data_IF_061860675610
#
_entry.id   IF_061860675610
#
_cell.length_a   1.000
_cell.length_b   1.000
_cell.length_c   1.000
_cell.angle_alpha   90.00
_cell.angle_beta   90.00
_cell.angle_gamma   90.00
#
_symmetry.space_group_name_H-M   'P 1'
#
loop_
_entity.id
_entity.type
_entity.pdbx_description
1 polymer ?
#
# COMPACT_ATOMS: atom_id res chain seq x y z
N UNK A 1 28.49 -14.86 -7.67
CA UNK A 1 27.54 -15.21 -7.27
C UNK A 1 25.93 -14.61 -6.51
N UNK A 2 25.06 -13.57 -7.09
CA UNK A 2 24.37 -13.12 -6.13
C UNK A 2 23.68 -14.02 -5.25
N UNK A 3 23.88 -13.79 -4.07
CA UNK A 3 23.02 -14.41 -3.16
C UNK A 3 21.59 -14.43 -3.27
N UNK A 4 20.40 -15.55 -3.65
CA UNK A 4 18.91 -15.69 -4.29
C UNK A 4 18.08 -14.77 -3.15
N UNK A 5 18.62 -14.65 -2.10
CA UNK A 5 18.41 -13.90 -0.91
C UNK A 5 18.25 -12.45 -0.86
N UNK A 6 18.60 -11.71 -1.59
CA UNK A 6 18.66 -10.09 -1.76
C UNK A 6 18.16 -9.63 -2.51
N UNK A 7 17.30 -8.23 -2.87
CA UNK A 7 17.37 -7.30 -3.93
C UNK A 7 18.19 -6.52 -4.34
N UNK A 8 18.93 -5.83 -5.71
CA UNK A 8 19.92 -5.84 -5.53
C UNK A 8 19.45 -4.28 -6.23
N UNK A 9 19.50 -3.17 -6.21
CA UNK A 9 19.08 -1.75 -7.04
C UNK A 9 20.51 -1.28 -7.38
N UNK A 10 20.36 -0.57 -8.60
CA UNK A 10 21.61 0.57 -9.07
C UNK A 10 21.26 1.94 -8.03
N UNK A 11 21.98 2.78 -7.97
CA UNK A 11 22.06 3.96 -7.09
C UNK A 11 21.04 4.75 -7.36
N UNK A 12 19.56 4.95 -6.77
CA UNK A 12 18.84 5.82 -6.96
C UNK A 12 18.86 6.63 -5.50
N UNK A 13 18.01 7.54 -6.24
CA UNK A 13 17.82 8.91 -5.17
C UNK A 13 16.78 8.49 -4.27
N UNK A 14 15.74 8.02 -4.94
CA UNK A 14 14.18 7.77 -4.30
C UNK A 14 14.05 5.96 -3.71
N UNK A 15 14.11 5.73 -2.72
CA UNK A 15 14.16 4.00 -2.25
C UNK A 15 12.10 3.84 -2.84
N UNK A 16 11.20 4.62 -2.66
CA UNK A 16 10.26 3.85 -2.99
C UNK A 16 9.24 5.76 -3.54
N UNK A 17 8.82 4.82 -4.54
CA UNK A 17 7.94 5.64 -5.11
C UNK A 17 6.11 5.21 -5.26
N UNK A 18 5.57 5.50 -4.30
CA UNK A 18 4.24 5.54 -4.13
C UNK A 18 2.98 6.20 -5.24
N UNK A 19 2.50 5.83 -5.91
CA UNK A 19 1.41 5.99 -6.58
C UNK A 19 -0.22 5.45 -6.68
N UNK A 20 -1.02 6.78 -6.42
CA UNK A 20 -2.33 6.30 -6.13
C UNK A 20 -3.30 7.37 -5.28
N UNK A 21 -3.92 7.18 -4.37
CA UNK A 21 -4.70 8.40 -3.57
C UNK A 21 -4.05 8.45 -2.28
N UNK A 22 -3.79 9.84 -2.05
CA UNK A 22 -4.65 10.63 -0.67
C UNK A 22 -5.61 11.24 -0.43
N UNK A 23 -6.60 10.68 0.24
CA UNK A 23 -8.04 11.23 0.62
C UNK A 23 -8.36 11.55 1.96
N UNK A 24 -9.73 11.79 2.41
CA UNK A 24 -10.06 12.11 3.40
C UNK A 24 -11.30 10.78 4.04
N UNK A 25 -10.75 10.22 5.19
CA UNK A 25 -11.31 9.03 5.59
C UNK A 25 -12.48 10.15 6.81
N UNK A 26 -13.92 9.41 6.43
CA UNK A 26 -14.68 10.26 7.58
C UNK A 26 -15.53 9.17 7.95
N UNK A 27 -15.06 9.22 9.04
CA UNK A 27 -15.76 7.81 10.33
C UNK A 27 -16.53 8.20 11.47
N UNK A 28 -17.30 7.40 11.27
CA UNK A 28 -18.89 7.95 12.41
C UNK A 28 -18.38 7.47 13.88
N UNK A 29 -19.02 8.45 14.74
CA UNK A 29 -18.57 8.30 16.07
C UNK A 29 -19.57 7.01 17.05
N UNK A 30 -20.61 6.73 16.03
CA UNK A 30 -21.71 5.27 16.69
C UNK A 30 -21.52 4.06 15.88
N UNK A 31 -21.61 3.21 16.15
CA UNK A 31 -22.11 1.62 15.44
C UNK A 31 -23.60 1.85 15.55
N UNK A 32 -24.39 3.08 15.49
CA UNK A 32 -25.79 3.20 15.07
C UNK A 32 -26.27 3.80 13.56
N UNK A 33 -25.42 4.08 12.62
CA UNK A 33 -25.13 4.02 11.69
C UNK A 33 -26.24 5.42 11.29
N UNK A 34 -26.02 5.90 9.76
CA UNK A 34 -26.32 7.45 9.57
C UNK A 34 -27.55 7.96 9.68
N UNK A 35 -28.78 6.86 10.06
CA UNK A 35 -29.63 7.31 9.88
C UNK A 35 -30.40 7.97 11.93
N UNK A 36 -29.15 7.66 12.40
CA UNK A 36 -29.35 7.94 13.79
C UNK A 36 -28.16 8.74 14.63
N UNK A 37 -27.17 8.78 13.65
CA UNK A 37 -25.46 9.30 13.98
C UNK A 37 -25.52 10.22 12.73
N UNK A 38 -25.20 11.45 12.61
CA UNK A 38 -24.63 12.45 12.23
C UNK A 38 -23.21 13.19 11.77
N UNK A 39 -22.69 12.35 12.61
CA UNK A 39 -21.35 12.83 13.66
C UNK A 39 -20.54 12.22 12.79
N UNK A 40 -19.26 12.76 12.08
CA UNK A 40 -18.46 12.38 11.45
C UNK A 40 -16.53 12.99 11.92
N UNK A 41 -15.72 12.39 12.46
CA UNK A 41 -14.36 12.38 11.96
C UNK A 41 -13.65 12.26 11.31
N UNK A 42 -13.23 13.47 10.41
CA UNK A 42 -11.74 13.45 9.43
C UNK A 42 -11.20 13.00 9.91
N UNK A 43 -10.33 11.77 9.31
CA UNK A 43 -8.91 11.28 9.29
C UNK A 43 -8.09 11.41 7.68
N UNK A 44 -6.59 11.18 8.25
CA UNK A 44 -5.83 10.60 7.02
C UNK A 44 -6.33 9.57 6.37
N UNK A 45 -6.04 9.43 4.73
CA UNK A 45 -6.23 8.07 4.05
C UNK A 45 -5.74 8.11 3.67
N UNK A 46 -5.58 6.69 2.52
CA UNK A 46 -4.58 6.48 1.48
C UNK A 46 -3.67 5.41 1.72
N UNK A 47 -3.44 4.40 1.12
CA UNK A 47 -2.73 3.33 1.24
C UNK A 47 -1.31 3.62 1.12
N UNK A 48 -1.27 3.99 -0.65
CA UNK A 48 0.22 4.70 -0.67
C UNK A 48 0.42 5.84 -0.17
N UNK A 49 -0.39 6.45 0.30
CA UNK A 49 -0.01 7.52 0.97
C UNK A 49 0.61 7.47 2.47
N UNK A 50 -0.22 6.20 3.20
CA UNK A 50 0.41 5.75 4.42
C UNK A 50 1.69 5.14 4.53
N UNK A 51 1.91 4.64 3.29
CA UNK A 51 3.14 3.70 3.08
C UNK A 51 4.25 4.55 2.81
N UNK A 52 4.55 5.56 2.28
CA UNK A 52 4.92 6.57 1.12
C UNK A 52 5.60 7.33 2.62
N UNK A 53 4.36 8.07 3.53
CA UNK A 53 4.95 8.63 5.30
C UNK A 53 5.34 7.71 5.91
N UNK A 54 4.99 6.12 6.18
CA UNK A 54 5.97 5.42 6.94
C UNK A 54 6.91 4.86 6.58
N UNK A 55 7.83 4.61 5.66
CA UNK A 55 9.10 4.65 4.48
C UNK A 55 9.77 5.76 5.02
N UNK A 56 8.79 7.52 5.19
CA UNK A 56 9.64 8.16 5.69
C UNK A 56 10.43 8.15 6.85
N UNK A 57 9.51 7.94 8.14
CA UNK A 57 9.75 7.82 9.29
C UNK A 57 10.42 6.49 9.95
N UNK A 58 10.80 5.64 8.86
CA UNK A 58 11.59 4.58 9.19
C UNK A 58 12.63 5.18 8.53
N UNK A 59 13.17 5.95 7.66
CA UNK A 59 14.25 7.00 7.63
C UNK A 59 14.76 6.25 6.44
N UNK A 60 13.85 5.98 5.12
CA UNK A 60 14.05 6.37 4.00
C UNK A 60 13.40 7.04 3.21
N UNK A 61 14.00 7.19 1.50
CA UNK A 61 13.24 8.40 0.68
C UNK A 61 12.35 7.86 0.17
N UNK A 62 11.18 8.25 0.56
CA UNK A 62 10.16 7.81 -0.25
C UNK A 62 9.26 9.17 -1.07
N UNK A 63 8.47 9.38 -2.11
CA UNK A 63 7.66 10.36 -2.58
C UNK A 63 6.46 9.81 -3.10
N UNK A 64 5.02 10.47 -3.19
CA UNK A 64 3.58 10.05 -3.41
C UNK A 64 3.36 11.15 -4.54
N UNK A 65 3.29 10.23 -6.13
CA UNK A 65 2.18 10.87 -6.77
C UNK A 65 0.91 10.28 -6.37
N UNK A 66 -0.02 11.80 -6.30
CA UNK A 66 -0.94 11.46 -6.05
C UNK A 66 -1.82 13.06 -6.08
N UNK A 67 -3.50 13.41 -6.96
CA UNK A 67 -3.80 14.13 -6.83
C UNK A 67 -4.93 14.65 -5.89
N UNK A 68 -4.90 15.28 -5.81
CA UNK A 68 -5.99 16.47 -4.99
C UNK A 68 -6.64 17.13 -5.62
N UNK A 69 -8.42 18.02 -4.68
CA UNK A 69 -8.74 18.87 -5.44
C UNK A 69 -8.44 20.21 -5.48
N UNK A 70 -8.66 21.03 -6.11
CA UNK A 70 -8.50 22.37 -5.85
C UNK A 70 -9.12 23.42 -4.72
N UNK A 71 -9.26 22.33 -3.51
CA UNK A 71 -10.15 22.65 -2.57
C UNK A 71 -9.57 22.76 -1.09
N UNK A 72 -9.82 23.14 -0.24
CA UNK A 72 -9.63 22.88 1.25
C UNK A 72 -9.01 22.03 1.85
N UNK A 73 -9.87 20.50 1.41
CA UNK A 73 -9.28 19.49 1.97
C UNK A 73 -8.01 18.64 0.96
N UNK A 74 -8.08 19.49 -0.30
CA UNK A 74 -6.83 19.14 -1.23
C UNK A 74 -5.44 20.07 0.10
N UNK A 75 -5.81 21.13 0.15
CA UNK A 75 -5.00 21.95 0.88
C UNK A 75 -4.22 21.38 1.98
N UNK A 76 -5.67 20.56 2.81
CA UNK A 76 -5.09 19.90 3.86
C UNK A 76 -4.61 18.47 3.87
N UNK A 77 -4.98 17.80 3.04
CA UNK A 77 -3.92 16.54 2.55
C UNK A 77 -2.47 16.94 2.12
N UNK A 78 -2.45 18.28 1.67
CA UNK A 78 -0.77 18.56 1.22
C UNK A 78 0.12 19.25 2.21
N UNK A 79 -0.77 20.04 3.14
CA UNK A 79 -0.02 20.40 4.48
C UNK A 79 -0.04 19.23 5.49
N UNK A 80 -0.66 18.39 5.30
CA UNK A 80 -0.54 17.34 6.21
C UNK A 80 1.22 16.60 5.87
N UNK A 81 0.93 16.15 4.81
CA UNK A 81 2.31 15.40 4.16
C UNK A 81 3.34 16.36 4.07
N UNK A 82 3.10 17.82 3.91
CA UNK A 82 4.95 18.30 4.46
C UNK A 82 4.54 18.57 5.72
N UNK A 83 4.25 18.51 7.13
CA UNK A 83 4.44 18.54 8.58
C UNK A 83 4.99 16.97 8.29
N UNK A 84 4.85 16.43 7.54
CA UNK A 84 5.58 14.81 7.48
C UNK A 84 6.61 14.79 7.35
N UNK A 85 7.11 16.03 6.47
CA UNK A 85 8.58 15.84 5.39
C UNK A 85 8.49 15.35 4.22
N UNK A 86 7.67 14.73 3.96
CA UNK A 86 6.70 13.98 2.65
C UNK A 86 7.03 15.66 1.91
N UNK A 87 8.19 14.98 0.64
CA UNK A 87 8.11 15.75 -0.94
C UNK A 87 6.74 15.78 -1.32
N UNK A 88 6.33 17.10 -1.67
CA UNK A 88 4.96 17.15 -2.40
C UNK A 88 5.08 17.83 -4.05
N UNK A 89 5.95 17.21 -4.07
CA UNK A 89 6.55 17.99 -5.64
C UNK A 89 5.71 17.46 -6.73
N UNK A 90 5.55 16.06 -6.70
CA UNK A 90 4.41 15.28 -7.48
C UNK A 90 2.99 15.07 -7.04
N UNK A 91 2.65 15.91 -6.06
CA UNK A 91 1.09 15.89 -6.00
C UNK A 91 0.85 17.05 -7.28
N UNK A 92 -0.30 16.40 -7.76
CA UNK A 92 -1.37 17.23 -8.45
C UNK A 92 -2.33 17.81 -8.08
N UNK A 93 -2.43 18.81 -8.51
CA UNK A 93 -3.79 19.94 -8.61
C UNK A 93 -5.43 19.09 -9.51
N UNK A 94 -6.70 18.36 -8.94
CA UNK A 94 -7.43 18.19 -10.26
C UNK A 94 -8.44 19.33 -10.11
N UNK A 95 -9.23 19.15 -11.14
CA UNK A 95 -10.12 19.95 -11.26
C UNK A 95 -11.77 19.51 -10.35
N UNK A 96 -11.64 18.01 -10.05
CA UNK A 96 -12.63 17.49 -9.30
C UNK A 96 -12.41 17.81 -7.87
N UNK A 97 -12.97 17.49 -7.10
CA UNK A 97 -13.43 17.66 -5.36
C UNK A 97 -12.43 17.00 -5.05
N UNK A 98 -11.70 16.80 -3.94
CA UNK A 98 -10.77 15.79 -3.02
C UNK A 98 -11.50 14.82 -2.48
N UNK A 99 -11.10 13.55 -2.76
CA UNK A 99 -11.80 12.68 -2.65
C UNK A 99 -11.82 11.71 -1.75
N UNK A 100 -13.00 10.83 -0.45
CA UNK A 100 -13.26 10.75 0.62
C UNK A 100 -13.68 9.36 0.75
N UNK A 101 -14.11 8.88 1.84
CA UNK A 101 -14.60 7.76 2.20
C UNK A 101 -15.36 7.78 3.23
N UNK A 102 -17.11 7.17 3.46
CA UNK A 102 -17.63 7.59 4.51
C UNK A 102 -17.46 6.22 5.15
N UNK A 103 -17.39 6.24 6.46
CA UNK A 103 -17.14 4.84 6.79
C UNK A 103 -18.26 4.89 8.33
N UNK A 104 -18.92 4.22 7.87
CA UNK A 104 -19.85 4.05 9.13
C UNK A 104 -19.25 2.80 10.01
N UNK A 105 -18.95 3.23 11.40
CA UNK A 105 -18.52 1.73 12.40
C UNK A 105 -19.98 1.23 12.65
N UNK A 106 -19.58 -0.05 12.61
CA UNK A 106 -20.57 -1.20 12.71
C UNK A 106 -19.98 -2.14 12.98
N UNK A 107 -20.66 -3.06 14.07
CA UNK A 107 -20.43 -4.13 14.85
C UNK A 107 -19.87 -5.22 14.34
N UNK A 108 -20.47 -5.55 12.74
CA UNK A 108 -19.65 -6.38 11.88
C UNK A 108 -18.55 -5.79 10.98
N UNK A 109 -18.27 -6.16 9.51
CA UNK A 109 -17.37 -5.57 8.52
C UNK A 109 -18.09 -3.84 8.24
N UNK A 110 -17.53 -2.91 8.58
CA UNK A 110 -17.43 -1.73 8.13
C UNK A 110 -18.22 -1.70 6.41
N UNK A 111 -19.31 -0.89 6.01
CA UNK A 111 -19.37 -0.71 4.30
C UNK A 111 -19.26 0.55 4.16
N UNK A 112 -17.66 0.88 3.60
CA UNK A 112 -17.19 1.99 2.99
C UNK A 112 -18.08 2.64 2.20
N UNK A 113 -18.36 3.68 2.16
CA UNK A 113 -19.12 4.76 0.87
C UNK A 113 -17.95 5.67 0.33
N UNK A 114 -17.94 5.48 -1.17
CA UNK A 114 -16.94 6.24 -1.69
C UNK A 114 -17.16 7.58 -2.48
N UNK A 115 -16.60 8.22 -2.37
CA UNK A 115 -16.49 9.45 -2.93
C UNK A 115 -15.70 10.35 -3.58
N UNK A 116 -15.54 9.39 -4.60
CA UNK A 116 -14.42 9.91 -5.82
C UNK A 116 -14.52 11.07 -6.46
N UNK A 117 -13.38 11.82 -6.76
CA UNK A 117 -12.90 12.94 -7.11
C UNK A 117 -11.90 13.12 -7.71
N UNK A 118 -10.80 14.09 -7.64
CA UNK A 118 -10.05 14.19 -7.40
C UNK A 118 -8.49 12.89 -7.81
N UNK A 119 -8.55 12.00 -7.24
CA UNK A 119 -7.60 10.83 -6.56
C UNK A 119 -7.42 9.69 -8.53
N UNK A 120 -8.52 10.27 -9.03
CA UNK A 120 -7.82 9.55 -10.66
C UNK A 120 -7.89 10.86 -11.67
N UNK A 121 -7.69 12.15 -11.68
CA UNK A 121 -7.33 12.92 -12.25
C UNK A 121 -5.58 13.27 -12.27
N UNK A 122 -4.94 12.86 -12.45
CA UNK A 122 -3.49 12.99 -12.26
C UNK A 122 -2.57 12.28 -13.56
N UNK A 123 -1.66 12.66 -13.87
CA UNK A 123 -1.13 12.57 -15.53
C UNK A 123 0.43 12.35 -15.27
N UNK A 124 0.60 11.20 -16.13
CA UNK A 124 2.49 11.69 -16.27
C UNK A 124 3.11 12.79 -16.45
N UNK A 125 3.43 13.39 -16.02
CA UNK A 125 4.33 14.49 -16.29
C UNK A 125 5.81 14.20 -16.56
N UNK A 126 6.67 14.92 -16.68
CA UNK A 126 8.08 15.28 -16.99
C UNK A 126 8.74 15.13 -15.69
N UNK A 127 8.27 15.19 -14.41
CA UNK A 127 9.25 15.26 -13.43
C UNK A 127 8.65 13.61 -12.69
N UNK A 128 7.12 13.47 -12.96
CA UNK A 128 6.90 11.78 -12.73
C UNK A 128 7.85 10.45 -13.54
N UNK A 129 7.87 10.93 -14.74
CA UNK A 129 8.82 10.19 -15.49
C UNK A 129 10.52 10.65 -14.45
N UNK A 130 10.94 11.54 -14.59
CA UNK A 130 12.02 11.52 -14.10
C UNK A 130 12.45 10.99 -12.58
N UNK A 131 11.20 10.97 -11.45
CA UNK A 131 10.87 10.09 -10.25
C UNK A 131 11.04 8.97 -10.53
N UNK A 132 10.06 7.90 -11.71
CA UNK A 132 10.39 7.26 -11.65
C UNK A 132 11.84 6.50 -12.34
N UNK A 133 12.57 7.08 -13.42
CA UNK A 133 14.05 6.64 -13.28
C UNK A 133 14.62 6.55 -12.51
N UNK A 134 14.36 7.40 -11.15
CA UNK A 134 15.60 7.86 -9.78
C UNK A 134 14.90 6.89 -9.04
N UNK A 135 14.02 5.89 -8.49
CA UNK A 135 13.71 5.08 -7.68
C UNK A 135 13.76 3.96 -7.84
N UNK A 136 14.48 3.11 -6.52
CA UNK A 136 14.84 1.96 -6.11
C UNK A 136 12.91 0.93 -6.86
N UNK A 137 11.75 1.33 -5.88
CA UNK A 137 10.74 0.97 -6.28
C UNK A 137 9.55 1.63 -6.95
N UNK A 138 8.39 1.05 -7.77
CA UNK A 138 6.96 2.01 -7.61
C UNK A 138 6.71 0.74 -7.25
N UNK A 139 5.59 1.40 -6.16
CA UNK A 139 4.23 0.61 -5.37
C UNK A 139 3.02 1.18 -6.03
N UNK A 140 2.15 0.51 -6.10
CA UNK A 140 0.16 0.85 -6.46
C UNK A 140 -0.58 -0.08 -5.69
N UNK A 141 -1.53 0.35 -5.56
CA UNK A 141 -3.21 -0.25 -5.10
C UNK A 141 -4.01 -0.52 -6.03
N UNK A 142 -4.96 -1.38 -5.79
CA UNK A 142 -6.34 -1.41 -6.66
C UNK A 142 -6.99 -0.28 -6.85
N UNK A 143 -6.84 1.09 -5.91
CA UNK A 143 -7.51 1.63 -5.95
C UNK A 143 -7.31 2.93 -6.69
N UNK A 144 -6.04 3.05 -7.81
CA UNK A 144 -5.54 3.68 -9.16
C UNK A 144 -6.33 2.80 -10.10
N UNK A 145 -6.14 1.56 -9.98
CA UNK A 145 -6.55 0.49 -11.07
C UNK A 145 -7.97 0.20 -11.08
N UNK A 146 -9.02 0.90 -10.21
CA UNK A 146 -10.35 0.87 -9.95
C UNK A 146 -11.00 2.42 -11.22
N UNK A 147 -10.56 3.34 -11.53
CA UNK A 147 -10.55 3.72 -12.25
C UNK A 147 -9.53 4.36 -13.85
N UNK A 148 -10.68 4.26 -14.61
CA UNK A 148 -10.21 4.33 -16.37
C UNK A 148 -8.67 4.86 -16.00
N UNK A 149 -8.77 6.57 -16.03
CA UNK A 149 -7.84 7.50 -16.24
C UNK A 149 -6.76 7.63 -15.68
N UNK A 150 -7.07 6.73 -14.06
CA UNK A 150 -5.66 6.59 -13.35
C UNK A 150 -5.17 5.33 -13.55
N UNK A 151 -5.61 4.00 -14.19
CA UNK A 151 -5.18 3.07 -14.39
C UNK A 151 -4.40 2.61 -15.65
N UNK A 152 -4.90 3.74 -16.61
CA UNK A 152 -4.13 4.42 -18.08
C UNK A 152 -2.34 4.38 -17.74
N UNK A 153 -2.56 5.85 -16.59
CA UNK A 153 -1.37 6.22 -16.28
C UNK A 153 -1.00 4.92 -15.23
N UNK A 154 -1.17 4.11 -14.16
CA UNK A 154 -0.58 2.71 -13.77
C UNK A 154 0.25 2.47 -14.64
N UNK A 155 -0.23 1.76 -15.79
CA UNK A 155 -0.04 0.89 -16.88
C UNK A 155 1.44 2.13 -17.73
N UNK A 156 1.42 2.93 -17.62
CA UNK A 156 2.50 3.64 -18.27
C UNK A 156 3.36 3.69 -16.92
N UNK A 157 3.31 3.60 -16.12
CA UNK A 157 4.05 4.02 -15.14
C UNK A 157 5.08 2.49 -14.64
N UNK A 158 4.22 1.49 -15.22
CA UNK A 158 5.00 0.40 -14.97
C UNK A 158 6.13 0.26 -16.43
N UNK A 159 5.42 0.70 -17.34
CA UNK A 159 6.48 0.44 -18.32
C UNK A 159 8.20 1.35 -18.46
N UNK A 160 7.49 2.21 -17.89
CA UNK A 160 8.70 3.35 -17.58
C UNK A 160 9.79 2.58 -16.02
N UNK A 161 9.21 2.50 -14.91
CA UNK A 161 9.44 1.30 -14.39
C UNK A 161 10.53 0.63 -14.66
N UNK A 162 10.12 -0.64 -15.25
CA UNK A 162 10.22 -1.57 -15.73
C UNK A 162 11.86 -1.37 -16.95
N UNK A 163 11.73 -0.44 -17.63
CA UNK A 163 13.06 0.18 -18.12
C UNK A 163 13.91 0.65 -17.43
N UNK A 164 13.40 1.61 -16.41
CA UNK A 164 14.13 2.11 -15.63
C UNK A 164 15.28 0.90 -14.44
N UNK A 165 14.50 -0.42 -14.60
CA UNK A 165 15.15 -1.21 -13.67
C UNK A 165 14.40 -1.27 -12.24
N UNK A 166 13.47 -0.30 -11.91
CA UNK A 166 12.74 -0.48 -10.69
C UNK A 166 11.97 -1.69 -10.75
N UNK A 167 11.79 -1.69 -8.80
CA UNK A 167 10.76 -3.42 -8.60
C UNK A 167 9.52 -2.51 -8.61
N UNK A 168 8.54 -3.54 -9.28
CA UNK A 168 7.13 -3.22 -9.25
C UNK A 168 6.60 -4.27 -8.16
N UNK A 169 5.98 -2.86 -7.21
CA UNK A 169 4.76 -3.88 -6.26
C UNK A 169 3.31 -3.63 -6.27
N UNK A 170 2.91 -4.14 -6.18
CA UNK A 170 1.21 -4.47 -6.06
C UNK A 170 0.34 -4.53 -4.81
N UNK A 171 0.03 -3.70 -3.65
CA UNK A 171 -1.02 -3.99 -2.97
C UNK A 171 -2.35 -4.21 -3.58
N UNK A 172 -3.10 -5.70 -3.44
CA UNK A 172 -4.40 -5.95 -4.44
C UNK A 172 -5.68 -5.05 -3.50
N UNK A 173 -5.83 -5.36 -2.34
CA UNK A 173 -6.41 -4.48 -1.52
C UNK A 173 -7.66 -4.30 -2.03
N UNK A 174 -8.37 -5.63 -2.41
CA UNK A 174 -9.74 -5.16 -3.37
C UNK A 174 -10.85 -4.99 -2.90
N UNK A 175 -11.55 -4.34 -3.46
CA UNK A 175 -12.66 -4.26 -2.94
C UNK A 175 -13.71 -4.01 -3.63
N UNK A 176 -15.04 -4.58 -4.33
CA UNK A 176 -15.58 -4.44 -5.11
C UNK A 176 -16.25 -3.04 -5.62
N UNK A 177 -16.70 -2.58 -4.32
CA UNK A 177 -17.10 -1.13 -4.12
C UNK A 177 -16.66 0.43 -5.26
N UNK A 178 -15.40 -0.32 -5.30
CA UNK A 178 -14.74 0.65 -5.56
C UNK A 178 -14.74 0.57 -7.58
N UNK A 179 -15.13 -0.19 -7.76
CA UNK A 179 -15.19 -0.66 -9.70
C UNK A 179 -16.00 0.03 -9.98
N UNK A 180 -16.13 0.65 -11.19
CA UNK A 180 -17.49 0.52 -11.91
C UNK A 180 -18.22 -0.17 -12.35
N UNK A 181 -20.15 -0.14 -12.53
CA UNK A 181 -20.66 -1.31 -12.55
C UNK A 181 -20.25 -2.11 -13.81
N UNK A 182 -19.68 -1.48 -14.92
CA UNK A 182 -19.69 -1.89 -16.32
C UNK A 182 -18.06 -2.48 -16.41
N UNK A 183 -17.08 -2.38 -15.45
CA UNK A 183 -16.13 -3.05 -15.26
C UNK A 183 -16.29 -4.55 -14.76
N UNK A 184 -14.98 -5.48 -15.19
CA UNK A 184 -14.32 -6.53 -14.36
C UNK A 184 -13.57 -6.51 -13.97
N UNK A 185 -13.63 -5.94 -12.69
CA UNK A 185 -12.49 -5.53 -12.11
C UNK A 185 -11.63 -6.81 -11.45
N UNK A 186 -12.19 -7.87 -11.14
CA UNK A 186 -11.07 -9.09 -11.12
C UNK A 186 -10.61 -9.45 -12.28
N UNK A 187 -11.31 -9.74 -13.41
CA UNK A 187 -10.33 -9.73 -14.53
C UNK A 187 -9.09 -8.59 -14.85
N UNK A 188 -9.14 -7.17 -14.33
CA UNK A 188 -8.36 -6.31 -14.53
C UNK A 188 -7.10 -6.95 -13.73
N UNK A 189 -7.76 -6.34 -12.31
CA UNK A 189 -6.20 -7.49 -11.40
C UNK A 189 -5.78 -8.67 -11.36
N UNK A 190 -6.43 -8.94 -12.45
CA UNK A 190 -5.81 -10.70 -12.74
C UNK A 190 -4.69 -10.45 -13.61
N UNK A 191 -4.78 -9.77 -15.02
CA UNK A 191 -4.29 -9.31 -16.02
C UNK A 191 -3.02 -8.49 -15.14
N UNK A 192 -2.77 -7.46 -14.27
CA UNK A 192 -1.97 -6.81 -13.44
C UNK A 192 -1.25 -7.59 -12.74
N UNK A 193 -1.61 -8.86 -12.26
CA UNK A 193 -1.04 -9.61 -11.26
C UNK A 193 0.49 -10.34 -11.85
N UNK A 194 -0.04 -10.52 -13.62
CA UNK A 194 0.69 -10.87 -14.32
C UNK A 194 2.49 -9.97 -14.91
N UNK A 195 2.13 -8.28 -14.09
CA UNK A 195 2.46 -7.30 -14.49
C UNK A 195 3.95 -6.45 -13.73
N UNK A 196 3.42 -7.55 -12.29
CA UNK A 196 4.54 -6.88 -11.14
C UNK A 196 5.44 -7.74 -10.92
N UNK A 197 6.14 -7.14 -10.32
CA UNK A 197 7.43 -8.09 -9.28
C UNK A 197 7.54 -8.80 -7.83
N UNK A 198 6.51 -7.71 -7.20
CA UNK A 198 5.78 -8.31 -5.87
C UNK A 198 4.75 -7.92 -5.61
N UNK A 199 3.43 -8.79 -5.34
CA UNK A 199 2.34 -8.88 -4.94
C UNK A 199 1.99 -9.07 -2.98
N UNK A 200 1.09 -8.51 -2.22
CA UNK A 200 0.88 -8.73 -0.98
C UNK A 200 -0.76 -9.29 -0.46
N UNK A 201 -1.21 -9.78 -1.37
CA UNK A 201 -2.74 -10.10 -0.68
C UNK A 201 -2.61 -10.74 0.99
N UNK A 202 -4.27 -10.14 1.04
CA UNK A 202 -4.78 -10.56 2.70
C UNK A 202 -5.19 -11.79 2.10
N UNK A 203 -5.52 -12.56 3.19
CA UNK A 203 -6.50 -14.21 2.92
C UNK A 203 -7.77 -13.67 2.20
N UNK A 204 -8.61 -12.16 2.77
CA UNK A 204 -9.71 -11.57 2.31
C UNK A 204 -9.43 -11.15 0.73
N UNK A 205 -8.49 -10.59 -0.09
CA UNK A 205 -8.23 -10.29 -1.11
C UNK A 205 -8.19 -11.46 -1.80
N UNK A 206 -7.28 -12.53 -1.67
CA UNK A 206 -7.82 -13.99 -2.33
C UNK A 206 -8.94 -14.53 -2.51
N UNK A 207 -9.45 -14.88 -1.47
CA UNK A 207 -11.36 -14.69 -1.58
C UNK A 207 -11.85 -14.11 -2.25
N UNK A 208 -11.60 -13.00 -2.31
CA UNK A 208 -12.41 -11.68 -3.31
C UNK A 208 -11.72 -11.75 -4.83
N UNK A 209 -10.76 -12.04 -4.86
CA UNK A 209 -9.97 -12.19 -6.27
C UNK A 209 -10.11 -13.99 -6.91
N UNK A 210 -10.20 -14.84 -6.09
CA UNK A 210 -10.48 -16.31 -6.45
C UNK A 210 -11.40 -16.90 -6.02
N UNK A 211 -12.16 -16.67 -5.21
CA UNK A 211 -12.80 -17.15 -4.35
C UNK A 211 -12.82 -18.40 -3.48
N UNK A 212 -12.89 -18.82 -2.42
CA UNK A 212 -12.57 -19.28 -1.28
C UNK A 212 -11.54 -20.33 -1.56
N UNK A 213 -10.18 -20.64 -0.83
CA UNK A 213 -9.85 -21.88 -0.98
C UNK A 213 -8.28 -22.19 0.35
N UNK A 214 -7.75 -23.18 0.28
CA UNK A 214 -6.48 -22.85 1.13
C UNK A 214 -5.37 -21.62 0.54
N UNK A 215 -4.69 -21.42 2.08
CA UNK A 215 -3.55 -20.31 1.55
C UNK A 215 -2.20 -20.90 0.39
N UNK A 216 -2.06 -21.93 0.49
CA UNK A 216 -1.36 -22.17 -0.43
C UNK A 216 -1.77 -22.30 -1.88
N UNK A 217 -3.12 -22.60 -1.83
CA UNK A 217 -3.62 -22.67 -3.40
C UNK A 217 -4.02 -21.47 -4.03
N UNK A 218 -4.14 -20.26 -2.75
CA UNK A 218 -4.59 -19.00 -3.50
C UNK A 218 -2.56 -18.21 -3.73
N UNK A 219 -2.11 -18.63 -2.98
CA UNK A 219 -0.52 -18.16 -3.33
C UNK A 219 0.12 -18.78 -4.75
N UNK A 220 -0.58 -20.38 -5.31
CA UNK A 220 -0.24 -20.80 -6.45
C UNK A 220 -1.04 -20.28 -7.55
N UNK A 221 -2.40 -19.89 -7.47
CA UNK A 221 -3.13 -18.94 -8.21
C UNK A 221 -2.40 -17.55 -8.52
N UNK A 222 -1.80 -16.85 -7.65
CA UNK A 222 -1.25 -15.58 -8.15
C UNK A 222 0.63 -15.58 -9.08
N UNK A 223 1.03 -16.87 -8.35
CA UNK A 223 2.18 -17.81 -9.17
C UNK A 223 1.81 -18.15 -10.59
N UNK A 224 0.47 -18.59 -10.76
CA UNK A 224 0.09 -19.08 -12.16
C UNK A 224 -0.64 -18.17 -13.31
N UNK A 225 -0.90 -16.78 -12.38
CA UNK A 225 -0.81 -15.63 -13.18
C UNK A 225 0.49 -14.75 -13.66
N UNK A 226 1.68 -14.78 -12.88
CA UNK A 226 3.05 -14.88 -13.46
C UNK A 226 3.47 -13.85 -12.30
N UNK A 227 3.08 -13.35 -11.54
CA UNK A 227 4.16 -13.12 -10.34
C UNK A 227 4.86 -14.02 -9.68
N UNK A 228 6.11 -13.38 -9.63
CA UNK A 228 7.06 -13.88 -9.22
C UNK A 228 7.18 -14.50 -7.58
N UNK A 229 6.79 -13.24 -6.83
CA UNK A 229 7.40 -13.23 -5.47
C UNK A 229 5.83 -12.59 -4.92
N UNK A 230 5.21 -13.62 -3.56
CA UNK A 230 4.08 -13.45 -3.40
C UNK A 230 4.33 -13.43 -1.74
N UNK A 231 3.53 -12.29 -0.61
CA UNK A 231 3.54 -11.96 0.23
C UNK A 231 2.46 -12.37 0.68
N UNK A 232 1.63 -13.10 1.15
CA UNK A 232 0.27 -13.74 1.97
C UNK A 232 0.17 -12.77 2.80
N UNK A 233 -0.50 -12.44 3.82
CA UNK A 233 -0.84 -12.00 4.71
C UNK A 233 -1.97 -12.73 5.38
N UNK A 234 -1.63 -13.78 6.75
CA UNK A 234 -2.88 -14.52 7.31
C UNK A 234 -3.01 -14.41 8.66
N UNK A 235 -3.47 -12.76 8.64
CA UNK A 235 -3.96 -11.97 10.22
C UNK A 235 -2.80 -12.47 11.22
N UNK A 236 -3.23 -13.08 12.21
CA UNK A 236 -2.89 -13.13 14.07
C UNK A 236 -1.59 -14.50 13.50
N UNK A 237 -2.17 -15.53 12.36
CA UNK A 237 -0.89 -16.78 11.95
C UNK A 237 0.41 -15.82 11.38
N UNK A 238 0.70 -14.24 10.88
CA UNK A 238 1.60 -13.67 9.99
C UNK A 238 1.47 -14.08 9.00
N UNK A 239 2.52 -14.56 8.53
CA UNK A 239 2.66 -14.36 7.00
C UNK A 239 2.95 -15.86 5.93
N UNK A 240 2.95 -15.93 4.59
CA UNK A 240 3.44 -16.98 3.54
C UNK A 240 4.06 -16.23 2.55
N UNK A 241 5.18 -16.76 2.81
CA UNK A 241 6.23 -15.84 1.42
C UNK A 241 6.84 -16.79 0.69
N UNK A 242 6.46 -16.69 -0.27
CA UNK A 242 6.53 -17.03 -1.80
C UNK A 242 7.20 -16.70 -3.15
N UNK A 243 8.44 -17.40 -3.36
CA UNK A 243 9.23 -16.95 -3.99
C UNK A 243 9.41 -18.38 -5.42
N UNK A 244 8.89 -18.49 -6.25
CA UNK A 244 9.60 -19.28 -7.23
C UNK A 244 9.16 -20.65 -6.64
N UNK A 245 7.89 -20.61 -5.94
CA UNK A 245 7.29 -21.65 -5.58
C UNK A 245 7.60 -22.41 -4.24
N UNK A 246 8.34 -21.77 -3.97
CA UNK A 246 8.76 -22.28 -2.57
C UNK A 246 8.25 -21.69 -1.74
N UNK A 247 7.79 -22.17 0.00
CA UNK A 247 6.68 -21.13 0.52
C UNK A 247 7.45 -21.11 1.84
N UNK A 248 7.54 -20.20 2.62
CA UNK A 248 7.92 -19.72 3.62
C UNK A 248 7.06 -19.11 4.87
N UNK A 249 6.91 -19.82 5.99
CA UNK A 249 6.13 -19.34 6.70
C UNK A 249 6.81 -18.67 7.88
N UNK A 250 5.89 -17.34 8.37
CA UNK A 250 6.71 -16.09 8.76
C UNK A 250 5.25 -16.08 10.28
N UNK A 251 5.59 -15.69 11.47
CA UNK A 251 4.60 -15.93 12.40
C UNK A 251 4.73 -14.11 12.85
N UNK A 252 3.27 -14.06 13.27
CA UNK A 252 2.79 -12.77 13.76
C UNK A 252 4.07 -11.97 14.46
N UNK A 253 4.26 -10.29 14.58
CA UNK A 253 4.97 -9.73 15.75
C UNK A 253 4.34 -9.38 16.72
N UNK A 254 2.81 -9.27 16.06
CA UNK A 254 2.05 -8.39 17.42
C UNK A 254 1.53 -9.02 18.64
N UNK A 255 1.71 -8.58 19.55
CA UNK A 255 1.46 -9.13 20.96
C UNK A 255 0.03 -8.24 21.75
N UNK A 256 -0.08 -6.95 20.88
CA UNK A 256 -1.70 -6.07 21.05
C UNK A 256 -2.07 -5.91 19.95
N UNK A 257 -2.97 -5.54 19.85
CA UNK A 257 -4.01 -5.24 18.86
C UNK A 257 -4.59 -4.26 19.26
N UNK A 258 -4.55 -3.28 18.86
CA UNK A 258 -5.78 -2.00 19.02
C UNK A 258 -6.58 -1.12 17.90
N UNK A 259 -5.98 -1.59 16.86
CA UNK A 259 -6.56 -0.90 15.40
C UNK A 259 -5.54 -1.74 14.13
N UNK A 260 -6.41 -2.31 13.88
CA UNK A 260 -5.87 -2.84 12.23
C UNK A 260 -5.86 -1.81 11.08
N UNK A 261 -6.02 -1.17 10.76
CA UNK A 261 -6.54 -0.38 9.87
C UNK A 261 -5.10 0.42 9.23
N UNK A 262 -4.28 0.10 8.52
CA UNK A 262 -2.86 0.47 7.94
C UNK A 262 -1.57 -0.42 8.18
N UNK A 263 -2.51 -1.15 8.85
CA UNK A 263 -1.66 -2.52 9.02
C UNK A 263 -0.87 -3.17 7.83
N UNK A 264 -1.14 -3.04 6.81
CA UNK A 264 -0.72 -3.88 5.81
C UNK A 264 -0.36 -3.20 4.41
N UNK A 265 -0.30 -1.16 5.17
CA UNK A 265 0.91 -0.40 4.48
C UNK A 265 2.21 -0.45 5.45
N UNK A 266 1.71 -0.19 6.84
CA UNK A 266 2.76 -0.59 7.60
C UNK A 266 3.91 -1.87 7.29
N UNK A 267 3.26 -3.02 7.00
CA UNK A 267 4.16 -4.11 6.62
C UNK A 267 4.98 -3.98 5.10
N UNK A 268 4.18 -3.08 4.45
CA UNK A 268 4.75 -2.87 2.87
C UNK A 268 6.29 -1.81 3.15
N UNK A 269 5.94 -0.67 3.86
CA UNK A 269 6.59 0.24 4.20
C UNK A 269 7.84 -0.26 5.24
N UNK A 270 7.76 -1.54 6.16
CA UNK A 270 9.04 -2.13 6.99
C UNK A 270 9.96 -3.50 5.46
N UNK A 271 8.85 -3.99 4.83
CA UNK A 271 9.51 -4.02 4.12
C UNK A 271 10.66 -4.22 2.73
N UNK A 272 9.68 -2.48 2.57
CA UNK A 272 10.76 -2.01 1.53
C UNK A 272 11.92 -1.52 1.90
N UNK A 273 11.74 -0.47 3.16
CA UNK A 273 12.69 -0.41 3.89
C UNK A 273 14.07 -1.31 4.19
N UNK A 274 13.57 -2.69 4.83
CA UNK A 274 14.53 -3.30 4.69
C UNK A 274 15.47 -3.82 3.02
N UNK A 275 15.03 -4.20 2.44
CA UNK A 275 15.33 -4.38 1.04
C UNK A 275 16.14 -3.51 0.39
N UNK A 276 16.00 -2.24 0.58
CA UNK A 276 16.41 -0.69 0.33
C UNK A 276 17.67 -0.28 0.90
N UNK A 277 17.43 -1.10 1.86
CA UNK A 277 18.79 -0.61 2.91
C UNK A 277 19.77 -2.08 2.94
N UNK A 278 19.58 -2.69 1.99
CA UNK A 278 20.60 -4.42 1.50
C UNK A 278 20.68 -4.94 2.80
N UNK A 279 19.06 -5.09 3.38
CA UNK A 279 19.05 -6.49 4.18
C UNK A 279 18.40 -7.73 3.05
N UNK A 280 18.49 -8.69 3.86
CA UNK A 280 17.91 -9.60 3.06
C UNK A 280 17.05 -10.18 3.22
N UNK A 281 16.01 -10.99 2.23
CA UNK A 281 14.53 -11.14 2.01
C UNK A 281 13.65 -11.36 3.18
N UNK A 282 14.78 -12.41 4.25
CA UNK A 282 14.11 -12.67 5.58
C UNK A 282 14.07 -11.58 6.46
N UNK A 283 15.17 -10.68 6.80
CA UNK A 283 15.11 -9.53 7.38
C UNK A 283 14.12 -8.69 7.22
N UNK A 284 14.04 -8.01 5.65
CA UNK A 284 12.89 -7.39 5.13
C UNK A 284 11.43 -7.89 5.34
N UNK A 285 11.17 -9.31 5.51
CA UNK A 285 9.68 -9.95 6.02
C UNK A 285 9.64 -9.46 7.14
N UNK A 286 10.92 -9.74 8.44
CA UNK A 286 10.77 -9.84 9.54
C UNK A 286 10.33 -8.50 9.85
N UNK A 287 11.28 -7.19 9.13
CA UNK A 287 10.74 -5.63 9.40
C UNK A 287 9.65 -5.54 9.48
N UNK A 288 9.26 -5.57 8.37
CA UNK A 288 7.75 -5.95 7.90
C UNK A 288 6.56 -6.33 9.00
N UNK A 289 7.23 -7.49 9.39
CA UNK A 289 6.01 -7.55 10.24
C UNK A 289 6.03 -7.23 11.51
N UNK A 290 7.36 -6.70 12.17
CA UNK A 290 7.41 -5.96 13.03
C UNK A 290 7.02 -4.21 12.84
N UNK A 291 7.26 -4.13 11.67
CA UNK A 291 6.23 -2.51 11.76
C UNK A 291 4.90 -3.19 11.59
N UNK A 292 4.32 -3.66 10.92
CA UNK A 292 2.70 -4.00 11.25
C UNK A 292 2.58 -4.40 12.56
N UNK A 293 3.44 -5.15 13.53
CA UNK A 293 3.16 -4.89 14.60
C UNK A 293 2.83 -4.07 15.47
N UNK A 294 3.95 -3.03 15.24
CA UNK A 294 4.41 -1.48 16.21
C UNK A 294 3.00 -0.65 15.67
N UNK A 295 2.39 -0.68 13.99
CA UNK A 295 1.62 -0.07 13.68
C UNK A 295 0.26 -0.57 14.71
N UNK A 296 -0.02 -1.83 15.14
CA UNK A 296 -1.50 -2.78 15.04
C UNK A 296 -1.98 -2.21 17.04
N UNK A 297 -0.33 -1.60 17.88
CA UNK A 297 -0.47 -1.24 19.07
C UNK A 297 -1.21 0.07 19.04
N UNK A 298 -1.20 0.83 17.78
CA UNK A 298 -1.96 2.28 17.76
C UNK A 298 -3.07 2.65 17.27
N UNK A 299 -3.60 3.43 17.81
CA UNK A 299 -5.04 4.32 17.06
C UNK A 299 -4.69 4.26 15.63
N UNK A 300 -5.52 4.16 14.37
CA UNK A 300 -5.90 4.76 13.43
C UNK A 300 -4.74 4.44 12.14
N UNK A 301 -4.76 4.64 11.02
CA UNK A 301 -3.86 3.95 10.41
C UNK A 301 -2.45 4.16 10.08
N UNK A 302 -2.22 5.46 10.61
CA UNK A 302 -0.89 6.28 10.84
C UNK A 302 -0.33 6.59 12.47
N UNK A 303 0.78 5.27 12.40
CA UNK A 303 1.66 5.18 13.49
C UNK A 303 2.81 5.76 13.77
N UNK A 304 3.06 6.66 14.98
CA UNK A 304 4.24 7.39 15.25
C UNK A 304 5.69 5.96 15.46
N UNK A 305 6.18 5.48 14.33
CA UNK A 305 6.72 4.60 13.73
C UNK A 305 8.16 4.65 14.07
N UNK A 306 8.65 4.08 14.84
CA UNK A 306 10.38 3.98 14.87
C UNK A 306 10.85 4.15 14.00
N UNK A 307 12.32 4.62 13.68
CA UNK A 307 13.57 4.70 13.17
C UNK A 307 13.68 3.46 13.14
N UNK A 308 14.51 3.13 11.40
CA UNK A 308 14.36 1.42 10.94
C UNK A 308 15.36 0.76 12.35
N UNK A 309 16.42 1.45 12.49
CA UNK A 309 17.50 1.28 13.38
C UNK A 309 17.06 0.26 14.28
N UNK A 310 16.18 1.32 15.57
CA UNK A 310 15.69 0.56 16.23
C UNK A 310 15.32 -0.85 16.16
N UNK A 311 14.07 -0.88 15.01
CA UNK A 311 13.41 -2.72 14.63
C UNK A 311 14.63 -3.68 14.34
N UNK A 312 15.49 -3.14 13.57
CA UNK A 312 16.70 -3.87 13.60
C UNK A 312 17.48 -4.43 15.27
N UNK A 313 17.62 -3.71 15.98
CA UNK A 313 18.00 -4.15 17.16
C UNK A 313 16.81 -4.91 17.74
N UNK A 314 15.68 -4.52 17.71
CA UNK A 314 14.81 -5.69 18.10
C UNK A 314 14.87 -6.86 17.47
N UNK A 315 14.79 -6.76 16.68
CA UNK A 315 15.09 -8.16 15.29
C UNK A 315 16.35 -8.80 16.08
N UNK A 316 17.55 -8.28 16.45
CA UNK A 316 18.81 -8.82 17.14
C UNK A 316 18.60 -9.68 18.26
N UNK A 317 17.90 -8.67 19.44
CA UNK A 317 17.49 -8.79 20.49
C UNK A 317 16.64 -10.10 21.30
N UNK A 318 15.90 -10.25 20.06
CA UNK A 318 14.93 -11.97 20.81
C UNK A 318 15.67 -13.08 19.45
N UNK A 319 16.73 -13.39 19.68
CA UNK A 319 17.65 -14.29 19.71
C UNK A 319 18.31 -14.58 20.66
#
# INVERSE_FOLDING_TARGET
>A
MQSKDMFYFNYKKIDVLAIGEILIDMISDSYEGLTKNNQFHAYYGGSPANLAMNVSRLGGHSQLCAAVGNDRFGDFLIDHLKKQQLDTSLMQRATLPTSMVVINKSKGTPVPTFYRGADHQFLMTDQLKLAIQNTKIVHFSSWPMSNRDARRLVYEVIVEARDAGALIGFDPNYHPGLWQDDEDGIAIIKDMIGRVDVIKPSEDDAERIFGPDTVENQIDKFHALGCPFVMMTIGAKGAVISQNGEKNYYQSKAKTVVDTTGAGDAFWSGFYTGITQDETVHESIELGLLTSAFKLAHMGAIADLPHYTLLQTMMTERL
#
